data_IF_065236688705
#
_entry.id   IF_065236688705
#
_cell.length_a   1.000
_cell.length_b   1.000
_cell.length_c   1.000
_cell.angle_alpha   90.00
_cell.angle_beta   90.00
_cell.angle_gamma   90.00
#
_symmetry.space_group_name_H-M   'P 1'
#
loop_
_entity.id
_entity.type
_entity.pdbx_description
1 polymer ?
#
# COMPACT_ATOMS: atom_id res chain seq x y z
N UNK A 1 20.25 -4.30 -9.40
CA UNK A 1 19.85 -4.96 -9.99
C UNK A 1 18.71 -4.80 -10.01
N UNK A 2 17.42 -4.62 -10.63
CA UNK A 2 15.97 -5.22 -10.33
C UNK A 2 15.50 -5.83 -9.22
N UNK A 3 14.33 -5.33 -8.10
CA UNK A 3 14.08 -6.35 -7.36
C UNK A 3 12.97 -7.26 -7.68
N UNK A 4 12.85 -8.44 -6.98
CA UNK A 4 11.99 -9.16 -7.92
C UNK A 4 10.28 -8.48 -7.68
N UNK A 5 9.29 -9.27 -8.80
CA UNK A 5 8.14 -8.47 -8.56
C UNK A 5 6.77 -9.89 -8.81
N UNK A 6 6.14 -9.98 -7.80
CA UNK A 6 5.22 -10.99 -7.89
C UNK A 6 3.84 -10.59 -7.77
N UNK A 7 3.07 -11.48 -8.63
CA UNK A 7 1.21 -10.74 -8.27
C UNK A 7 0.83 -11.65 -6.99
N UNK A 8 -0.21 -11.23 -6.45
CA UNK A 8 -0.88 -11.83 -5.37
C UNK A 8 -2.30 -11.20 -5.56
N UNK A 9 -3.62 -11.96 -5.08
CA UNK A 9 -5.21 -11.72 -5.06
C UNK A 9 -5.58 -11.93 -3.37
N UNK A 10 -5.83 -10.38 -3.25
CA UNK A 10 -6.00 -10.08 -1.96
C UNK A 10 -7.03 -9.41 -1.40
N UNK A 11 -8.35 -9.78 -0.86
CA UNK A 11 -9.68 -9.22 -1.32
C UNK A 11 -10.21 -8.58 -2.54
N UNK A 12 -10.16 -9.49 -3.66
CA UNK A 12 -10.41 -9.37 -4.97
C UNK A 12 -9.50 -8.30 -5.55
N UNK A 13 -8.66 -7.44 -4.60
CA UNK A 13 -7.33 -6.81 -5.42
C UNK A 13 -6.02 -7.62 -6.16
N UNK A 14 -5.68 -7.34 -7.05
CA UNK A 14 -4.34 -7.79 -7.82
C UNK A 14 -3.70 -6.81 -7.17
N UNK A 15 -2.75 -7.32 -6.17
CA UNK A 15 -1.40 -6.63 -5.58
C UNK A 15 -0.03 -7.07 -6.55
N UNK A 16 0.78 -6.05 -7.07
CA UNK A 16 2.02 -6.43 -7.07
C UNK A 16 2.77 -6.00 -5.76
N UNK A 17 3.60 -7.40 -5.67
CA UNK A 17 4.47 -7.11 -4.98
C UNK A 17 5.83 -7.08 -5.17
N UNK A 18 6.71 -6.01 -4.39
CA UNK A 18 8.03 -6.38 -5.09
C UNK A 18 9.29 -6.52 -3.59
N UNK A 19 10.12 -7.36 -3.82
CA UNK A 19 11.38 -7.46 -2.59
C UNK A 19 10.71 -8.33 -1.64
N UNK A 20 9.92 -9.31 -2.36
CA UNK A 20 9.74 -10.66 -1.49
C UNK A 20 10.58 -12.00 -1.96
N UNK A 21 11.00 -11.98 -3.19
CA UNK A 21 11.95 -13.47 -3.39
C UNK A 21 13.03 -13.07 -2.96
N UNK A 22 13.86 -11.61 -2.41
CA UNK A 22 15.16 -11.58 -1.92
C UNK A 22 14.30 -11.86 -0.40
N UNK A 23 13.00 -11.24 0.39
CA UNK A 23 13.03 -11.66 1.38
C UNK A 23 12.88 -13.31 1.99
N UNK A 24 12.54 -14.04 1.11
CA UNK A 24 11.85 -15.37 1.00
C UNK A 24 13.48 -16.07 1.38
N UNK A 25 14.93 -15.77 0.83
CA UNK A 25 15.90 -16.12 1.10
C UNK A 25 16.95 -15.41 2.53
N UNK A 26 16.04 -14.48 3.06
CA UNK A 26 16.90 -13.84 4.42
C UNK A 26 16.25 -15.26 5.78
N UNK A 27 16.91 -14.86 6.91
CA UNK A 27 16.70 -15.75 8.15
C UNK A 27 14.92 -15.35 8.25
N UNK A 28 14.68 -16.36 8.79
CA UNK A 28 13.74 -16.71 9.38
C UNK A 28 13.17 -15.43 10.39
N UNK A 29 11.71 -14.99 10.59
CA UNK A 29 11.64 -13.76 10.70
C UNK A 29 12.88 -12.37 11.01
N UNK A 30 13.14 -12.36 9.97
CA UNK A 30 13.90 -11.01 9.20
C UNK A 30 12.77 -9.71 9.44
N UNK A 31 12.93 -8.73 10.50
CA UNK A 31 12.01 -7.93 10.19
C UNK A 31 11.56 -7.01 8.62
N UNK A 32 10.34 -6.91 8.77
CA UNK A 32 9.73 -6.28 7.74
C UNK A 32 9.15 -5.39 7.74
N UNK A 33 9.63 -4.18 6.36
CA UNK A 33 8.56 -3.06 6.65
C UNK A 33 7.88 -2.57 5.07
N UNK A 34 6.57 -3.29 5.24
CA UNK A 34 5.83 -2.69 3.96
C UNK A 34 5.30 -1.39 3.52
N UNK A 35 5.51 -1.23 2.20
CA UNK A 35 4.85 0.02 1.98
C UNK A 35 4.37 -0.10 0.68
N UNK A 36 3.44 0.78 1.36
CA UNK A 36 2.10 0.81 -0.07
C UNK A 36 2.10 1.95 -0.73
N UNK A 37 2.20 1.80 -2.39
CA UNK A 37 2.28 2.42 -3.43
C UNK A 37 1.61 2.83 -4.21
N UNK A 38 0.74 4.20 -4.35
CA UNK A 38 -0.35 4.32 -5.05
C UNK A 38 -0.54 5.56 -6.18
N UNK A 39 -1.27 4.84 -7.13
CA UNK A 39 -1.04 5.55 -8.55
C UNK A 39 -2.09 6.82 -8.04
N UNK A 40 -1.94 7.81 -9.08
CA UNK A 40 -2.48 8.76 -9.43
C UNK A 40 -4.14 8.29 -10.79
N UNK A 41 -4.47 9.31 -10.75
CA UNK A 41 -5.99 9.40 -11.72
C UNK A 41 -5.92 9.13 -13.30
N UNK A 42 -6.52 8.37 -13.96
CA UNK A 42 -6.47 7.71 -14.56
C UNK A 42 -4.51 7.00 -15.56
N UNK A 43 -4.43 6.58 -14.32
CA UNK A 43 -3.49 5.95 -14.47
C UNK A 43 -3.55 4.36 -13.51
N UNK A 44 -2.38 3.11 -13.76
CA UNK A 44 -2.99 1.71 -12.71
C UNK A 44 -1.47 1.87 -12.23
N UNK A 45 -1.65 0.36 -11.57
CA UNK A 45 -0.34 0.12 -10.59
C UNK A 45 1.26 0.38 -11.09
N UNK A 46 1.24 0.06 -12.84
CA UNK A 46 2.55 -0.36 -13.07
C UNK A 46 3.15 1.23 -13.21
N UNK A 47 2.53 2.19 -12.53
CA UNK A 47 3.12 3.52 -13.09
C UNK A 47 3.81 3.14 -11.77
N UNK A 48 3.64 2.99 -10.77
CA UNK A 48 4.27 2.90 -9.06
C UNK A 48 6.07 1.77 -9.23
N UNK A 49 5.92 1.48 -10.83
CA UNK A 49 7.11 0.30 -10.88
C UNK A 49 8.60 0.68 -10.58
N UNK A 50 8.51 1.64 -11.15
CA UNK A 50 9.98 2.66 -10.99
C UNK A 50 10.42 3.15 -9.57
N UNK A 51 9.34 3.93 -9.14
CA UNK A 51 9.17 4.13 -7.46
C UNK A 51 9.75 2.84 -6.81
N UNK A 52 8.74 1.87 -6.79
CA UNK A 52 8.99 0.59 -6.30
C UNK A 52 10.23 -0.35 -5.81
N UNK A 53 10.71 -0.30 -7.25
CA UNK A 53 12.48 -0.86 -7.30
C UNK A 53 13.14 0.25 -6.83
N UNK A 54 13.06 1.57 -6.93
CA UNK A 54 14.11 2.50 -6.31
C UNK A 54 14.13 2.19 -4.49
N UNK A 55 12.73 2.08 -4.21
CA UNK A 55 12.35 1.86 -2.68
C UNK A 55 13.30 0.78 -2.43
N UNK A 56 12.30 -0.32 -3.48
CA UNK A 56 13.11 -1.71 -2.79
C UNK A 56 15.25 -2.22 -2.82
N UNK A 57 15.69 -0.81 -3.93
CA UNK A 57 17.21 -0.91 -4.14
C UNK A 57 17.68 -0.62 -2.83
N UNK A 58 16.80 -0.48 -1.48
CA UNK A 58 17.42 0.33 -0.36
C UNK A 58 17.53 -0.51 0.56
N UNK A 59 17.22 -2.02 0.32
CA UNK A 59 17.47 -3.11 1.19
C UNK A 59 18.96 -3.36 0.86
N UNK A 60 19.70 -2.89 -0.58
CA UNK A 60 21.33 -3.08 -0.58
C UNK A 60 22.19 -1.90 -0.04
N UNK A 61 21.66 -1.03 0.19
CA UNK A 61 22.86 0.02 1.17
C UNK A 61 23.01 -1.00 2.57
N UNK A 62 24.02 -0.67 3.00
CA UNK A 62 24.71 -1.18 4.01
C UNK A 62 24.08 -1.49 5.58
N UNK A 63 23.84 -2.77 5.74
CA UNK A 63 22.70 -2.83 6.26
C UNK A 63 23.27 -2.92 8.09
N UNK A 64 23.02 -2.01 8.38
CA UNK A 64 23.40 -1.54 9.81
C UNK A 64 22.37 -2.70 10.34
N UNK A 65 22.60 -3.39 11.81
CA UNK A 65 22.23 -4.18 12.46
C UNK A 65 21.18 -3.77 12.95
N UNK A 66 19.83 -4.34 12.65
CA UNK A 66 18.62 -4.36 12.73
C UNK A 66 17.64 -3.81 11.91
N UNK A 67 18.11 -3.44 10.27
CA UNK A 67 17.39 -2.74 9.58
C UNK A 67 16.34 -3.57 8.54
N UNK A 68 15.30 -3.11 8.98
CA UNK A 68 14.01 -3.90 8.06
C UNK A 68 14.29 -4.32 6.65
N UNK A 69 13.53 -5.15 5.92
CA UNK A 69 14.00 -5.66 4.87
C UNK A 69 12.33 -4.49 4.00
N UNK A 70 12.61 -3.65 3.15
CA UNK A 70 11.27 -3.37 2.83
C UNK A 70 10.69 -4.31 1.59
N UNK A 71 9.58 -3.93 1.97
CA UNK A 71 8.77 -4.62 0.42
C UNK A 71 7.92 -3.48 0.12
N UNK A 72 7.32 -3.54 -1.27
CA UNK A 72 6.50 -2.51 -1.62
C UNK A 72 5.31 -3.05 -2.55
N UNK A 73 4.29 -2.90 -2.35
CA UNK A 73 2.62 -3.14 -2.79
C UNK A 73 2.45 -2.19 -3.24
N UNK A 74 1.60 -2.64 -4.83
CA UNK A 74 0.85 -1.77 -5.36
C UNK A 74 -0.56 -2.30 -5.75
N UNK A 75 -1.31 -1.30 -5.87
CA UNK A 75 -3.13 -1.73 -6.85
C UNK A 75 -3.31 -1.04 -7.33
N UNK A 76 -4.48 -1.48 -8.35
CA UNK A 76 -5.11 -0.54 -9.10
C UNK A 76 -6.17 0.16 -8.15
N UNK A 77 -5.93 1.46 -8.01
CA UNK A 77 -7.57 2.23 -7.56
C UNK A 77 -9.01 1.81 -7.82
N UNK A 78 -9.74 2.08 -7.32
CA UNK A 78 -11.44 1.89 -7.39
C UNK A 78 -11.39 2.27 -9.01
N UNK A 79 -11.99 1.98 -10.02
CA UNK A 79 -12.45 2.26 -11.48
C UNK A 79 -11.39 2.52 -12.33
N UNK A 80 -10.06 1.91 -11.73
CA UNK A 80 -8.92 2.37 -12.69
C UNK A 80 -7.68 1.08 -12.93
N UNK A 81 -7.13 0.84 -14.05
CA UNK A 81 -6.54 -0.27 -14.61
C UNK A 81 -7.04 -1.43 -14.64
N UNK A 82 -6.69 -2.46 -13.95
CA UNK A 82 -7.52 -3.84 -14.11
C UNK A 82 -8.56 -3.78 -13.51
N UNK A 83 -9.06 -2.51 -12.90
CA UNK A 83 -10.38 -2.33 -12.08
C UNK A 83 -11.31 -1.36 -12.65
N UNK A 84 -11.17 -1.02 -13.76
CA UNK A 84 -12.04 0.08 -14.48
C UNK A 84 -13.05 0.05 -15.39
N UNK A 85 -14.19 0.48 -14.85
CA UNK A 85 -15.59 -0.14 -15.53
C UNK A 85 -16.23 1.09 -15.69
N UNK A 86 -16.20 2.17 -15.17
CA UNK A 86 -16.92 3.57 -16.27
C UNK A 86 -15.34 4.56 -16.21
N UNK A 87 -14.97 4.51 -17.78
CA UNK A 87 -14.33 5.61 -17.58
C UNK A 87 -14.67 7.11 -17.53
N UNK A 88 -16.06 7.58 -18.15
CA UNK A 88 -16.24 8.65 -17.72
C UNK A 88 -16.05 9.61 -16.32
N UNK A 89 -16.88 8.56 -15.46
CA UNK A 89 -16.54 8.96 -13.67
C UNK A 89 -15.09 9.16 -13.16
N UNK A 90 -13.91 9.16 -14.28
CA UNK A 90 -12.42 9.13 -14.26
C UNK A 90 -12.34 10.72 -14.18
N UNK A 91 -12.92 11.10 -15.19
CA UNK A 91 -12.86 13.05 -15.80
C UNK A 91 -12.80 13.54 -15.05
N UNK A 92 -12.56 14.74 -15.27
CA UNK A 92 -12.74 16.21 -14.53
C UNK A 92 -14.63 16.77 -15.06
N UNK A 93 -14.94 17.68 -14.57
CA UNK A 93 -15.89 18.04 -14.42
C UNK A 93 -16.15 18.50 -16.19
N UNK A 94 -14.89 18.91 -16.79
CA UNK A 94 -15.36 19.19 -18.10
C UNK A 94 -13.47 19.05 -18.58
N UNK A 95 -13.45 17.76 -19.35
CA UNK A 95 -12.28 17.50 -19.98
C UNK A 95 -11.99 17.30 -21.25
N UNK A 96 -12.09 18.37 -21.95
CA UNK A 96 -11.94 18.22 -23.62
C UNK A 96 -13.29 17.92 -24.24
N UNK A 97 -14.17 17.28 -25.13
CA UNK A 97 -15.11 17.05 -25.02
C UNK A 97 -15.70 15.97 -23.98
N UNK A 98 -15.15 15.33 -22.86
CA UNK A 98 -15.96 14.43 -22.22
C UNK A 98 -15.97 15.29 -20.12
N UNK A 99 -17.37 15.53 -20.34
CA UNK A 99 -18.04 15.77 -19.08
C UNK A 99 -18.43 14.84 -18.01
N UNK A 100 -17.67 15.15 -16.41
CA UNK A 100 -18.14 14.47 -15.44
C UNK A 100 -18.98 15.23 -14.48
N UNK A 101 -20.52 15.36 -14.57
CA UNK A 101 -21.22 16.17 -13.31
C UNK A 101 -21.03 16.13 -12.21
N UNK A 102 -20.73 14.54 -11.82
CA UNK A 102 -20.60 14.26 -10.42
C UNK A 102 -19.13 13.94 -10.00
N UNK A 103 -17.93 14.69 -10.48
CA UNK A 103 -16.84 14.67 -10.66
C UNK A 103 -16.32 14.72 -9.01
N UNK A 104 -16.65 15.57 -8.20
CA UNK A 104 -16.95 15.72 -6.87
C UNK A 104 -16.78 14.63 -6.15
N UNK A 105 -17.62 13.90 -5.91
CA UNK A 105 -18.17 12.90 -5.38
C UNK A 105 -17.58 11.27 -6.10
N UNK A 106 -17.46 11.37 -7.51
CA UNK A 106 -16.37 10.19 -8.14
C UNK A 106 -14.71 10.62 -7.16
N UNK A 107 -14.55 11.25 -7.17
CA UNK A 107 -12.75 11.34 -6.93
C UNK A 107 -12.66 11.29 -5.54
N UNK A 108 -13.92 11.86 -4.84
CA UNK A 108 -13.68 11.37 -3.47
C UNK A 108 -14.15 10.30 -2.83
N UNK A 109 -15.12 9.64 -3.38
CA UNK A 109 -15.13 7.96 -3.55
C UNK A 109 -14.23 6.98 -3.75
N UNK A 110 -13.51 7.64 -4.59
CA UNK A 110 -12.20 6.74 -5.09
C UNK A 110 -10.82 6.86 -4.05
N UNK A 111 -11.16 8.40 -3.92
CA UNK A 111 -9.61 9.10 -2.63
C UNK A 111 -10.02 8.01 -1.75
N UNK A 112 -11.00 7.77 -1.29
CA UNK A 112 -11.90 7.16 0.34
C UNK A 112 -11.35 6.07 0.13
N UNK A 113 -12.03 5.18 -1.34
CA UNK A 113 -11.96 3.57 -1.44
C UNK A 113 -10.56 3.18 -1.08
N UNK A 114 -9.54 3.76 -2.23
CA UNK A 114 -8.19 3.79 -2.09
C UNK A 114 -7.69 3.82 -0.16
N UNK A 115 -7.81 4.88 0.63
CA UNK A 115 -7.47 4.56 1.55
C UNK A 115 -7.99 3.36 2.83
N UNK A 116 -9.23 3.24 2.12
CA UNK A 116 -10.02 1.93 2.79
C UNK A 116 -9.39 0.63 2.67
N UNK A 117 -8.92 0.57 1.50
CA UNK A 117 -8.33 -0.65 1.16
C UNK A 117 -6.72 -0.82 1.45
N UNK A 118 -5.88 0.11 1.68
CA UNK A 118 -4.97 -0.34 2.82
C UNK A 118 -5.38 -0.45 4.03
N UNK A 119 -6.29 0.37 4.48
CA UNK A 119 -6.54 -0.27 5.88
C UNK A 119 -6.87 -1.86 6.14
N UNK A 120 -7.55 -2.18 5.06
CA UNK A 120 -8.20 -3.79 5.24
C UNK A 120 -7.03 -4.18 4.49
N UNK A 121 -5.98 -3.74 4.05
CA UNK A 121 -5.09 -4.64 3.55
C UNK A 121 -3.71 -4.80 4.71
N UNK A 122 -4.00 -3.93 5.30
CA UNK A 122 -2.95 -4.10 6.57
C UNK A 122 -3.02 -5.13 7.73
N UNK A 123 -4.50 -5.32 7.78
CA UNK A 123 -5.29 -6.53 8.77
C UNK A 123 -4.98 -7.56 8.24
N UNK A 124 -5.17 -8.12 7.16
CA UNK A 124 -4.84 -9.34 6.24
C UNK A 124 -3.13 -9.49 5.32
N UNK A 125 -2.85 -9.02 5.29
CA UNK A 125 -2.19 -8.88 4.03
C UNK A 125 -0.63 -9.72 4.60
N UNK A 126 -0.51 -9.62 6.10
CA UNK A 126 0.72 -10.07 6.09
C UNK A 126 0.69 -11.46 6.19
N UNK A 127 -0.72 -12.15 6.58
CA UNK A 127 -1.00 -13.79 6.29
C UNK A 127 -0.84 -14.03 5.14
N UNK A 128 -1.11 -12.93 4.56
CA UNK A 128 -1.12 -13.83 2.51
C UNK A 128 0.14 -13.51 1.91
N UNK A 129 1.16 -12.84 2.87
CA UNK A 129 2.61 -12.91 2.28
C UNK A 129 3.89 -13.98 3.01
N UNK A 130 3.07 -14.38 4.34
CA UNK A 130 3.94 -15.10 5.12
C UNK A 130 3.49 -16.28 5.35
N UNK A 131 2.22 -16.69 5.34
CA UNK A 131 1.83 -17.49 6.33
C UNK A 131 1.11 -17.66 7.79
N UNK A 132 0.32 -18.43 8.56
CA UNK A 132 -0.05 -18.21 9.71
C UNK A 132 0.94 -18.04 10.75
N UNK A 133 2.01 -18.68 11.10
CA UNK A 133 3.11 -18.98 11.89
C UNK A 133 4.18 -17.59 11.67
N UNK A 134 4.12 -16.91 10.82
CA UNK A 134 5.24 -15.96 10.30
C UNK A 134 4.28 -14.03 10.67
N UNK A 135 5.05 -13.59 11.69
CA UNK A 135 4.14 -12.13 11.28
C UNK A 135 5.61 -11.19 11.71
N UNK A 136 6.32 -10.97 10.31
CA UNK A 136 7.68 -10.23 10.51
C UNK A 136 7.22 -8.85 10.67
N UNK A 137 6.39 -7.99 10.33
CA UNK A 137 5.72 -7.22 9.87
C UNK A 137 6.12 -6.14 11.23
N UNK A 138 6.74 -5.37 10.89
CA UNK A 138 7.08 -4.14 12.02
C UNK A 138 6.27 -2.76 11.50
N UNK A 139 6.46 -2.62 10.35
CA UNK A 139 5.92 -1.09 10.01
C UNK A 139 5.07 -0.76 8.84
N UNK A 140 4.44 -0.13 8.68
CA UNK A 140 3.76 -0.21 7.64
C UNK A 140 3.78 1.34 7.18
N UNK A 141 3.90 1.55 5.70
CA UNK A 141 4.31 2.68 5.27
C UNK A 141 2.90 3.08 3.74
N UNK A 142 2.77 4.29 3.70
CA UNK A 142 2.09 3.85 2.33
C UNK A 142 2.40 5.66 1.93
N UNK A 143 2.53 5.89 0.39
CA UNK A 143 2.83 7.05 -0.52
C UNK A 143 2.46 6.57 -1.80
N UNK A 144 2.02 8.40 -2.38
CA UNK A 144 1.20 8.37 -3.01
C UNK A 144 1.07 9.54 -4.09
N UNK A 145 0.93 9.55 -5.22
CA UNK A 145 0.98 10.76 -6.28
C UNK A 145 -0.58 10.93 -6.56
N UNK A 146 -0.67 12.25 -6.60
CA UNK A 146 -1.96 13.14 -7.22
C UNK A 146 -3.03 11.95 -6.72
N UNK A 147 -4.06 11.46 -6.85
CA UNK A 147 -5.16 11.14 -6.26
C UNK A 147 -5.21 10.29 -5.08
N UNK A 148 -3.73 9.44 -5.58
CA UNK A 148 -2.63 8.43 -4.74
C UNK A 148 -2.40 9.09 -3.36
N UNK A 149 -2.23 10.19 -3.55
CA UNK A 149 -1.20 10.74 -2.35
C UNK A 149 -2.31 11.13 -1.65
N UNK A 150 -3.73 12.15 -2.02
CA UNK A 150 -4.86 12.50 -1.28
C UNK A 150 -5.41 10.87 -0.90
N UNK A 151 -4.96 9.77 -0.99
CA UNK A 151 -5.70 8.48 -0.10
C UNK A 151 -4.91 7.82 0.24
N UNK A 152 -2.84 8.02 0.61
CA UNK A 152 -2.25 8.04 1.27
C UNK A 152 -2.66 9.24 2.58
N UNK A 153 -2.50 10.23 2.54
CA UNK A 153 -3.23 11.29 3.41
C UNK A 153 -4.44 10.47 4.22
N UNK A 154 -5.31 9.77 3.43
CA UNK A 154 -6.66 9.68 4.09
C UNK A 154 -6.55 8.00 5.14
N UNK A 155 -5.49 7.63 4.30
CA UNK A 155 -5.24 6.34 5.16
C UNK A 155 -4.49 6.73 6.35
N UNK A 156 -3.49 7.53 6.44
CA UNK A 156 -2.74 7.76 7.58
C UNK A 156 -3.85 8.88 8.53
N UNK A 157 -4.76 9.87 8.06
CA UNK A 157 -5.61 9.84 9.43
C UNK A 157 -6.63 9.64 9.81
N UNK A 158 -6.92 8.32 8.93
CA UNK A 158 -8.26 7.22 9.81
C UNK A 158 -7.54 6.25 10.30
N UNK A 159 -6.27 6.06 10.70
CA UNK A 159 -5.76 5.04 11.22
C UNK A 159 -6.24 5.12 13.22
N UNK A 160 -6.92 3.89 13.24
CA UNK A 160 -6.97 4.15 15.15
C UNK A 160 -5.58 4.01 15.70
N UNK A 161 -5.51 4.61 16.39
CA UNK A 161 -4.23 4.75 17.19
C UNK A 161 -4.62 3.57 18.07
N UNK A 162 -3.41 2.27 18.26
CA UNK A 162 -3.46 1.30 19.16
C UNK A 162 -3.73 1.88 20.32
N UNK A 163 -4.58 1.19 21.34
CA UNK A 163 -4.55 1.60 22.61
C UNK A 163 -3.30 1.80 23.36
N UNK A 164 -2.87 2.87 23.77
CA UNK A 164 -1.48 2.49 24.76
C UNK A 164 -1.80 2.03 25.93
N UNK A 165 -1.42 0.66 26.04
CA UNK A 165 -1.17 -0.63 27.19
C UNK A 165 -1.09 1.02 28.25
N UNK A 166 -1.92 1.48 29.22
CA UNK A 166 -1.47 1.83 30.51
C UNK A 166 -1.02 0.96 31.18
N UNK A 167 0.16 1.03 31.52
CA UNK A 167 1.35 0.15 32.54
C UNK A 167 0.51 0.25 33.66
N UNK A 168 -0.72 -0.40 34.19
CA UNK A 168 -0.77 -0.96 35.16
C UNK A 168 0.44 -0.56 36.73
N UNK A 169 0.47 0.46 37.38
CA UNK A 169 0.97 0.68 38.21
C UNK A 169 0.49 -0.34 39.57
N UNK A 170 1.35 -1.72 39.17
CA UNK A 170 1.18 -2.44 40.51
C UNK A 170 1.32 -1.47 42.06
N UNK A 171 0.36 -1.54 42.70
CA UNK A 171 -0.21 -1.24 44.20
C UNK A 171 1.35 -1.76 45.05
N UNK A 172 2.29 -1.29 45.58
CA UNK A 172 3.35 -1.90 46.42
C UNK A 172 2.61 -1.74 47.83
N UNK A 173 2.32 -2.97 47.82
CA UNK A 173 2.35 -3.87 49.07
C UNK A 173 3.04 -4.34 49.96
#
# INVERSE_FOLDING_TARGET
MASSQSEIVVNGLKLSVYGLAEYKRLPENTPVAVMFALHGRLQNKSKMDTIAQVLCSLNNVQRQQQQRHLLVVTFDHANHGSRLTDKKANFSWKEGKHENPTHAIDMYSMVRAGATSVSELIDVLEYHLFGATCRPVQCWGCIGFSMGGHSTFFAAANGKPKPTKKKKKRPHL
#
